data_IF_013510551189
#
_entry.id   IF_013510551189
#
_cell.length_a   1.000
_cell.length_b   1.000
_cell.length_c   1.000
_cell.angle_alpha   90.00
_cell.angle_beta   90.00
_cell.angle_gamma   90.00
#
_symmetry.space_group_name_H-M   'P 1'
#
loop_
_entity.id
_entity.type
_entity.pdbx_description
1 polymer ?
#
# COMPACT_ATOMS: atom_id res chain seq x y z
N UNK A 1 23.03 -39.73 0.84
CA UNK A 1 21.52 -39.98 0.73
C UNK A 1 21.06 -39.87 1.73
N UNK A 2 20.00 -38.59 1.39
CA UNK A 2 18.82 -37.49 1.76
C UNK A 2 19.26 -37.48 3.63
N UNK A 3 19.30 -36.55 4.15
CA UNK A 3 18.48 -35.62 4.92
C UNK A 3 19.05 -34.28 5.38
N UNK A 4 17.59 -33.65 4.40
CA UNK A 4 17.27 -31.93 4.66
C UNK A 4 16.36 -32.05 5.56
N UNK A 5 16.73 -31.30 6.92
CA UNK A 5 15.98 -30.90 8.01
C UNK A 5 16.35 -29.68 8.97
N UNK A 6 16.33 -28.75 8.65
CA UNK A 6 16.27 -27.76 9.62
C UNK A 6 16.02 -25.82 9.08
N UNK A 7 14.93 -26.03 8.88
CA UNK A 7 14.19 -24.52 8.64
C UNK A 7 14.65 -23.77 9.71
N UNK A 8 15.10 -23.18 10.40
CA UNK A 8 14.84 -22.29 11.38
C UNK A 8 14.02 -20.95 11.32
N UNK A 9 12.82 -21.18 11.59
CA UNK A 9 12.14 -19.74 11.58
C UNK A 9 12.16 -19.20 12.17
N UNK A 10 12.72 -17.44 11.89
CA UNK A 10 12.69 -16.83 12.98
C UNK A 10 11.54 -16.13 13.69
N UNK A 11 11.53 -15.70 14.80
CA UNK A 11 10.22 -14.63 15.13
C UNK A 11 11.09 -13.19 15.21
N UNK A 12 10.65 -12.43 15.41
CA UNK A 12 10.92 -10.53 15.87
C UNK A 12 11.67 -11.09 17.37
N UNK A 13 13.20 -11.17 17.42
CA UNK A 13 13.43 -10.82 18.59
C UNK A 13 13.45 -9.53 18.96
N UNK A 14 12.69 -9.20 20.17
CA UNK A 14 13.28 -8.00 21.03
C UNK A 14 14.09 -8.07 21.84
N UNK A 15 15.35 -8.52 21.85
CA UNK A 15 16.07 -8.66 22.57
C UNK A 15 17.06 -6.90 23.03
N UNK A 16 16.27 -6.05 22.48
CA UNK A 16 16.83 -4.53 22.48
C UNK A 16 16.04 -3.83 23.75
N UNK A 17 15.27 -4.36 24.27
CA UNK A 17 14.31 -3.60 25.31
C UNK A 17 14.72 -4.51 26.50
N UNK A 18 16.41 -4.40 27.31
CA UNK A 18 16.25 -4.22 28.46
C UNK A 18 15.75 -3.15 29.54
N UNK A 19 14.61 -2.83 29.33
CA UNK A 19 13.88 -1.86 30.54
C UNK A 19 12.57 -2.15 30.82
N UNK A 20 11.52 -2.85 30.19
CA UNK A 20 9.94 -2.84 30.40
C UNK A 20 9.47 -3.88 29.70
N UNK A 21 9.44 -5.21 31.01
CA UNK A 21 8.88 -6.39 30.40
C UNK A 21 7.39 -6.51 30.38
N UNK A 22 6.78 -5.61 30.67
CA UNK A 22 5.42 -5.30 30.79
C UNK A 22 4.90 -4.76 28.91
N UNK A 23 5.51 -3.82 28.48
CA UNK A 23 5.27 -3.53 26.90
C UNK A 23 5.79 -5.13 25.63
N UNK A 24 6.67 -6.08 26.35
CA UNK A 24 6.80 -6.83 25.22
C UNK A 24 5.68 -7.77 25.76
N UNK A 25 5.46 -8.10 26.97
CA UNK A 25 3.68 -8.91 26.97
C UNK A 25 2.65 -8.31 26.26
N UNK A 26 2.53 -7.15 26.40
CA UNK A 26 1.27 -6.22 25.47
C UNK A 26 1.53 -6.63 24.12
N UNK A 27 2.38 -6.52 23.05
CA UNK A 27 3.13 -7.08 21.88
C UNK A 27 2.84 -8.30 21.42
N UNK A 28 3.05 -9.92 22.80
CA UNK A 28 3.06 -11.17 22.07
C UNK A 28 1.40 -11.23 22.10
N UNK A 29 0.88 -10.59 22.95
CA UNK A 29 -0.86 -10.51 23.42
C UNK A 29 -1.22 -10.00 22.23
N UNK A 30 -0.85 -8.55 21.79
CA UNK A 30 -1.36 -7.95 20.44
C UNK A 30 -1.22 -8.76 19.39
N UNK A 31 -0.10 -9.30 18.74
CA UNK A 31 0.48 -10.03 18.57
C UNK A 31 -0.40 -11.35 17.81
N UNK A 32 -1.28 -11.99 19.08
CA UNK A 32 -1.30 -13.14 19.24
C UNK A 32 -3.73 -12.99 19.37
N UNK A 33 -3.42 -11.92 19.82
CA UNK A 33 -4.72 -11.53 19.53
C UNK A 33 -5.17 -10.57 17.83
N UNK A 34 -4.43 -10.57 17.60
CA UNK A 34 -4.81 -9.92 15.88
C UNK A 34 -4.70 -11.37 15.11
N UNK A 35 -4.21 -12.36 15.54
CA UNK A 35 -4.82 -13.82 14.95
C UNK A 35 -6.26 -14.27 15.50
N UNK A 36 -7.03 -13.78 16.26
CA UNK A 36 -8.15 -14.45 15.81
C UNK A 36 -9.83 -13.12 15.72
N UNK A 37 -9.59 -12.59 14.70
CA UNK A 37 -10.45 -12.07 14.01
C UNK A 37 -10.39 -11.63 12.74
N UNK A 38 -11.02 -12.44 11.73
CA UNK A 38 -11.24 -12.22 10.61
C UNK A 38 -11.78 -10.45 10.22
N UNK A 39 -10.78 -9.74 9.22
CA UNK A 39 -11.22 -8.49 9.32
C UNK A 39 -12.08 -8.30 8.68
N UNK A 40 -12.94 -7.95 8.21
CA UNK A 40 -13.69 -7.61 7.05
C UNK A 40 -14.41 -6.17 6.91
N UNK A 41 -13.37 -5.30 6.62
CA UNK A 41 -13.15 -3.96 6.03
C UNK A 41 -14.69 -3.44 4.90
N UNK A 42 -15.78 -3.31 5.37
CA UNK A 42 -16.56 -2.73 5.05
C UNK A 42 -16.42 -0.97 4.73
N UNK A 43 -15.90 -0.18 3.58
CA UNK A 43 -15.63 1.06 3.77
C UNK A 43 -16.92 1.93 3.15
N UNK A 44 -17.38 2.54 3.76
CA UNK A 44 -18.36 3.29 3.35
C UNK A 44 -18.24 4.32 2.71
N UNK A 45 -18.47 4.98 1.26
CA UNK A 45 -18.73 5.80 0.83
C UNK A 45 -19.17 6.75 0.17
N UNK A 46 -19.52 7.84 0.85
CA UNK A 46 -21.01 9.33 0.48
C UNK A 46 -20.48 10.17 -0.63
N UNK A 47 -21.25 10.45 -1.73
CA UNK A 47 -21.19 11.34 -3.30
C UNK A 47 -21.13 12.46 -2.60
N UNK A 48 -20.09 13.84 -3.26
CA UNK A 48 -20.70 14.93 -3.10
C UNK A 48 -20.27 15.11 -4.70
N UNK A 49 -20.89 15.62 -4.90
CA UNK A 49 -20.38 16.16 -7.16
C UNK A 49 -20.62 17.49 -7.20
N UNK A 50 -19.78 17.55 -8.28
CA UNK A 50 -19.78 18.75 -9.49
C UNK A 50 -19.00 18.68 -10.13
N UNK A 51 -19.26 19.19 -11.21
CA UNK A 51 -18.52 19.10 -12.56
C UNK A 51 -18.34 20.63 -12.79
N UNK A 52 -17.04 21.40 -13.05
CA UNK A 52 -17.30 21.85 -14.68
C UNK A 52 -15.40 22.14 -15.38
N UNK A 53 -15.75 22.00 -17.05
CA UNK A 53 -14.85 22.04 -17.81
C UNK A 53 -14.22 22.96 -17.91
N UNK A 54 -12.25 23.21 -18.25
CA UNK A 54 -11.95 24.39 -18.92
C UNK A 54 -10.17 23.90 -19.25
N UNK A 55 -10.01 24.63 -20.54
CA UNK A 55 -8.87 23.58 -21.53
C UNK A 55 -7.93 24.74 -21.03
N UNK A 56 -6.59 23.82 -21.19
CA UNK A 56 -5.46 24.01 -21.55
C UNK A 56 -4.27 25.20 -20.91
N UNK A 57 -3.02 25.24 -20.77
CA UNK A 57 -2.03 25.84 -20.40
C UNK A 57 -2.00 26.75 -18.94
N UNK A 58 -1.19 26.42 -18.51
CA UNK A 58 -1.47 26.97 -16.49
C UNK A 58 -0.95 25.88 -15.93
N UNK A 59 0.34 26.23 -14.99
CA UNK A 59 0.38 25.84 -13.60
C UNK A 59 -0.81 24.82 -12.85
N UNK A 60 -0.07 23.46 -12.85
CA UNK A 60 -0.32 22.73 -12.03
C UNK A 60 -1.50 22.67 -11.16
N UNK A 61 -2.94 22.81 -10.74
CA UNK A 61 -3.36 23.04 -9.68
C UNK A 61 -3.11 22.07 -8.44
N UNK A 62 -2.99 23.26 -7.38
CA UNK A 62 -2.35 22.58 -5.78
C UNK A 62 -3.20 20.97 -5.61
N UNK A 63 -4.40 21.09 -5.87
CA UNK A 63 -5.08 19.61 -5.83
C UNK A 63 -4.80 18.55 -6.73
N UNK A 64 -4.44 18.84 -7.87
CA UNK A 64 -3.64 17.78 -8.36
C UNK A 64 -2.25 16.85 -8.41
N UNK A 65 -1.42 17.92 -7.18
CA UNK A 65 -0.82 17.79 -6.40
C UNK A 65 -0.87 16.68 -4.98
N UNK A 66 -2.00 16.59 -4.72
CA UNK A 66 -1.91 16.50 -3.71
C UNK A 66 -2.02 17.26 -2.30
N UNK A 67 -1.90 18.44 -2.58
CA UNK A 67 -1.53 19.42 -1.28
C UNK A 67 -0.01 19.31 -1.09
N UNK A 68 0.58 19.30 -2.50
CA UNK A 68 1.80 19.42 -2.40
C UNK A 68 2.57 18.35 -1.81
N UNK A 69 2.25 17.07 -1.54
CA UNK A 69 2.66 15.90 -1.61
C UNK A 69 3.69 14.96 -2.84
N UNK A 70 2.95 15.54 -4.07
CA UNK A 70 3.78 15.12 -5.61
C UNK A 70 4.19 16.44 -5.93
N UNK A 71 5.62 15.89 -7.00
CA UNK A 71 6.32 17.03 -7.50
C UNK A 71 5.53 17.42 -8.83
N UNK A 72 5.67 18.69 -9.00
CA UNK A 72 5.05 18.53 -10.97
C UNK A 72 5.80 18.12 -12.21
N UNK A 73 7.20 17.87 -11.72
CA UNK A 73 7.90 17.64 -12.49
C UNK A 73 8.27 16.54 -13.32
N UNK A 74 6.95 15.74 -13.28
CA UNK A 74 7.05 14.80 -14.19
C UNK A 74 6.43 15.08 -15.40
N UNK A 75 6.84 14.41 -16.57
CA UNK A 75 5.84 14.49 -17.94
C UNK A 75 4.67 13.93 -17.83
N UNK A 76 3.41 14.24 -17.93
CA UNK A 76 2.11 14.06 -17.14
C UNK A 76 1.43 12.36 -18.35
N UNK A 77 2.11 12.76 -19.80
CA UNK A 77 1.78 11.17 -20.40
C UNK A 77 2.80 9.88 -19.86
N UNK A 78 4.20 9.78 -19.41
CA UNK A 78 4.37 9.49 -19.11
C UNK A 78 4.17 8.32 -18.18
N UNK A 79 3.26 9.06 -17.17
CA UNK A 79 2.70 8.35 -16.09
C UNK A 79 0.88 8.96 -16.04
N UNK A 80 0.02 8.58 -16.40
CA UNK A 80 -0.81 9.21 -16.21
C UNK A 80 -1.63 9.37 -15.19
N UNK A 81 -1.83 8.02 -14.39
CA UNK A 81 -2.32 7.81 -12.90
C UNK A 81 -1.83 8.93 -12.02
N UNK A 82 -0.62 9.71 -12.52
CA UNK A 82 0.13 10.40 -11.23
C UNK A 82 -1.26 11.72 -10.84
N UNK A 83 -1.05 12.07 -11.98
CA UNK A 83 -1.78 13.35 -11.57
C UNK A 83 -3.86 13.43 -11.93
N UNK A 84 -4.17 12.13 -12.91
CA UNK A 84 -5.42 11.96 -12.97
C UNK A 84 -6.19 10.70 -12.04
N UNK A 85 -5.18 10.12 -11.18
CA UNK A 85 -6.04 9.34 -10.17
C UNK A 85 -6.93 10.29 -9.12
N UNK A 86 -6.47 11.34 -8.97
CA UNK A 86 -7.42 13.11 -7.83
C UNK A 86 -8.77 12.52 -8.91
N UNK A 87 -9.27 12.44 -10.09
CA UNK A 87 -10.72 12.74 -10.61
C UNK A 87 -11.06 11.27 -10.15
N UNK A 88 -10.66 10.20 -9.69
CA UNK A 88 -11.19 8.58 -9.19
C UNK A 88 -11.31 8.65 -8.02
N UNK A 89 -10.90 9.49 -6.73
CA UNK A 89 -10.55 9.47 -5.22
C UNK A 89 -11.34 10.81 -4.69
N UNK A 90 -11.85 10.46 -3.66
CA UNK A 90 -12.20 11.75 -2.96
C UNK A 90 -10.79 11.93 -1.88
N UNK A 91 -11.09 13.30 -1.80
CA UNK A 91 -10.47 14.07 -1.27
C UNK A 91 -9.78 13.73 0.21
N UNK A 92 -8.60 13.70 0.27
CA UNK A 92 -8.24 12.53 1.51
C UNK A 92 -8.50 13.70 2.57
N UNK A 93 -8.83 13.21 4.24
CA UNK A 93 -8.71 14.23 5.20
C UNK A 93 -7.78 14.25 5.89
N UNK A 94 -6.98 13.38 5.46
CA UNK A 94 -5.14 13.27 5.88
C UNK A 94 -4.41 14.00 5.58
N UNK A 95 -3.95 14.98 7.12
CA UNK A 95 -3.42 16.52 7.24
C UNK A 95 -1.46 15.96 6.56
N UNK A 96 -1.49 16.66 5.64
CA UNK A 96 -0.22 16.37 5.28
C UNK A 96 0.77 17.73 5.98
N UNK A 97 1.80 16.87 6.79
CA UNK A 97 2.61 17.72 7.35
C UNK A 97 3.63 18.89 6.54
N UNK A 98 3.99 19.80 6.50
CA UNK A 98 5.08 20.36 5.72
C UNK A 98 6.72 19.96 6.01
N UNK A 99 6.77 19.70 7.14
CA UNK A 99 7.99 18.73 7.67
C UNK A 99 8.52 17.49 6.35
N UNK A 100 7.14 16.89 6.13
CA UNK A 100 6.91 15.39 5.00
C UNK A 100 7.35 15.98 3.56
N UNK A 101 6.54 17.25 3.25
CA UNK A 101 6.74 17.95 1.90
C UNK A 101 8.54 17.92 1.99
N UNK A 102 9.08 18.99 2.78
CA UNK A 102 10.20 19.02 2.97
C UNK A 102 11.01 18.13 2.79
N UNK A 103 10.87 17.28 3.88
CA UNK A 103 11.92 15.90 3.02
C UNK A 103 11.67 14.95 1.93
N UNK A 104 10.43 14.89 1.30
CA UNK A 104 10.74 14.29 0.02
C UNK A 104 11.08 15.16 -1.26
N UNK A 105 10.95 16.88 -1.27
CA UNK A 105 11.45 17.76 -1.77
C UNK A 105 13.21 17.09 -1.97
N UNK A 106 13.65 17.24 -0.87
CA UNK A 106 15.26 17.17 -0.47
C UNK A 106 15.80 15.53 -1.17
N UNK A 107 14.49 14.58 -0.87
CA UNK A 107 14.93 13.40 -0.95
C UNK A 107 15.09 13.61 -2.57
N UNK A 108 13.98 13.72 -3.31
CA UNK A 108 14.16 13.82 -4.86
C UNK A 108 15.49 14.87 -4.97
N UNK A 109 16.13 15.74 -5.02
CA UNK A 109 17.63 16.20 -4.90
C UNK A 109 18.50 15.26 -4.83
N UNK A 110 18.85 14.60 -3.81
CA UNK A 110 19.56 13.58 -3.05
C UNK A 110 19.63 12.58 -4.24
N UNK A 111 18.31 12.08 -4.95
CA UNK A 111 17.82 10.80 -5.58
C UNK A 111 18.22 11.69 -7.08
N UNK A 112 18.21 12.23 -7.42
CA UNK A 112 18.83 12.70 -8.96
C UNK A 112 20.01 12.90 -8.83
N UNK A 113 20.85 13.47 -8.04
CA UNK A 113 22.09 13.28 -7.59
C UNK A 113 23.14 12.15 -7.77
N UNK A 114 22.42 10.97 -6.86
CA UNK A 114 23.40 9.76 -6.71
C UNK A 114 21.97 9.14 -7.62
N UNK A 115 21.48 9.14 -8.03
CA UNK A 115 20.77 7.94 -9.25
C UNK A 115 21.73 7.06 -10.00
N UNK A 116 21.58 5.84 -10.08
CA UNK A 116 22.03 4.70 -11.51
C UNK A 116 22.53 5.53 -12.75
N UNK A 117 23.50 5.63 -13.19
CA UNK A 117 23.75 6.61 -14.19
C UNK A 117 24.75 7.74 -14.34
N UNK A 118 25.11 8.18 -12.48
CA UNK A 118 25.49 9.08 -12.33
C UNK A 118 26.77 8.95 -11.95
N UNK A 119 27.84 10.07 -12.22
CA UNK A 119 29.18 9.69 -11.57
C UNK A 119 29.41 9.68 -10.67
N UNK A 120 28.50 9.95 -9.68
CA UNK A 120 28.47 9.84 -8.22
C UNK A 120 28.02 8.24 -8.14
N UNK A 121 27.15 7.97 -8.95
CA UNK A 121 27.11 6.26 -8.54
C UNK A 121 27.64 5.13 -9.35
N UNK A 122 28.34 5.46 -9.82
CA UNK A 122 29.80 5.22 -10.80
C UNK A 122 30.80 4.89 -9.54
N UNK A 123 31.15 6.28 -9.12
CA UNK A 123 32.10 6.03 -8.11
C UNK A 123 31.84 5.03 -6.38
N UNK A 124 30.41 5.17 -6.53
CA UNK A 124 30.18 4.31 -5.16
C UNK A 124 29.87 2.88 -5.24
N UNK A 125 29.90 2.66 -6.75
CA UNK A 125 30.35 1.18 -7.11
C UNK A 125 31.18 0.40 -7.40
N UNK A 126 32.01 1.71 -7.77
CA UNK A 126 33.70 1.08 -7.75
C UNK A 126 34.39 0.65 -6.83
N UNK A 127 33.89 1.59 -5.58
CA UNK A 127 34.50 1.17 -4.29
C UNK A 127 34.08 -0.02 -3.53
N UNK A 128 32.47 -0.57 -3.84
CA UNK A 128 31.81 -1.46 -3.16
C UNK A 128 32.07 -2.75 -3.98
N UNK A 129 33.12 -2.61 -5.13
CA UNK A 129 33.79 -3.45 -5.99
C UNK A 129 35.12 -3.75 -5.28
N UNK A 130 35.97 -2.49 -4.96
CA UNK A 130 37.56 -2.77 -4.40
C UNK A 130 37.33 -3.50 -2.58
N UNK A 131 36.03 -3.48 -1.96
CA UNK A 131 36.18 -3.89 -0.88
C UNK A 131 36.69 -2.64 0.37
N UNK A 132 36.79 -1.62 -0.03
CA UNK A 132 37.31 -0.44 0.44
C UNK A 132 36.00 0.23 0.96
N UNK A 133 36.49 0.42 2.46
CA UNK A 133 35.14 1.27 2.91
C UNK A 133 35.65 2.86 3.80
N UNK A 134 36.99 2.69 3.38
CA UNK A 134 37.60 4.02 4.30
C UNK A 134 37.39 5.33 3.77
N UNK A 135 36.47 5.34 3.42
CA UNK A 135 36.48 6.82 2.26
C UNK A 135 34.81 7.16 2.63
N UNK A 136 34.83 8.52 2.77
CA UNK A 136 33.73 9.11 3.24
C UNK A 136 32.79 9.63 1.78
N UNK A 137 32.06 8.13 1.40
CA UNK A 137 30.92 8.67 0.45
C UNK A 137 29.70 9.74 0.41
N UNK A 138 29.74 10.22 -0.42
CA UNK A 138 28.53 11.37 -0.44
C UNK A 138 27.54 10.92 -0.69
N UNK A 139 27.71 9.46 -1.18
CA UNK A 139 26.22 8.98 -1.41
C UNK A 139 25.91 7.23 -0.71
N UNK A 140 24.74 7.06 0.17
CA UNK A 140 24.81 6.30 0.62
C UNK A 140 23.40 5.77 -0.15
N UNK A 141 23.25 4.33 0.03
CA UNK A 141 22.07 3.17 -0.77
C UNK A 141 21.50 2.37 0.00
N UNK A 142 20.65 2.04 0.11
CA UNK A 142 19.70 1.06 0.61
C UNK A 142 19.29 0.07 -1.14
N UNK A 143 19.31 -1.17 -0.93
CA UNK A 143 18.89 -1.73 -2.27
C UNK A 143 17.83 -2.94 -1.47
N UNK A 144 16.64 -2.47 -2.03
CA UNK A 144 15.16 -3.14 -1.51
C UNK A 144 15.31 -4.36 -2.99
N UNK A 145 14.69 -5.82 -1.89
CA UNK A 145 15.00 -6.76 -2.91
C UNK A 145 13.23 -7.45 -2.54
N UNK A 146 12.89 -7.81 -3.44
CA UNK A 146 11.25 -8.20 -3.79
C UNK A 146 11.09 -9.76 -2.46
N UNK A 147 10.33 -9.95 -1.65
CA UNK A 147 9.79 -11.01 -1.31
C UNK A 147 8.41 -10.71 -1.03
N UNK A 148 7.83 -12.14 -1.04
CA UNK A 148 6.67 -12.57 -0.86
C UNK A 148 5.09 -11.97 -1.77
N UNK A 149 3.91 -11.91 -1.93
CA UNK A 149 3.17 -11.38 -3.05
C UNK A 149 3.03 -10.30 -2.92
N UNK A 150 2.59 -9.22 -4.38
CA UNK A 150 2.47 -7.80 -4.47
C UNK A 150 1.99 -6.76 -3.42
N UNK A 151 0.72 -7.42 -2.50
CA UNK A 151 0.68 -6.97 -1.35
C UNK A 151 2.00 -6.80 -0.35
N UNK A 152 2.67 -7.78 -0.30
CA UNK A 152 3.47 -7.79 1.09
C UNK A 152 4.97 -6.55 0.24
N UNK A 153 5.00 -6.78 -1.15
CA UNK A 153 6.36 -5.69 -1.83
C UNK A 153 5.85 -4.64 -1.68
N UNK A 154 4.34 -3.57 -2.01
CA UNK A 154 4.09 -2.47 -1.89
C UNK A 154 4.34 -2.16 -0.45
N UNK A 155 3.52 -3.18 0.85
CA UNK A 155 3.77 -2.82 1.82
C UNK A 155 5.22 -2.34 2.21
N UNK A 156 6.37 -3.27 2.14
CA UNK A 156 8.00 -3.59 2.19
C UNK A 156 8.59 -2.11 1.51
N UNK A 157 8.02 -1.97 0.27
CA UNK A 157 9.01 -0.80 -0.39
C UNK A 157 8.24 0.59 0.25
N UNK A 158 7.17 0.86 0.78
CA UNK A 158 7.28 1.84 1.34
C UNK A 158 7.83 2.33 2.52
N UNK A 159 7.87 1.03 3.55
CA UNK A 159 8.49 0.67 4.92
C UNK A 159 9.95 0.56 4.63
N UNK A 160 10.72 0.39 3.26
CA UNK A 160 12.07 0.73 2.78
C UNK A 160 12.37 2.03 2.94
N UNK A 161 11.21 2.79 1.65
CA UNK A 161 11.44 4.22 1.48
C UNK A 161 11.13 4.88 2.34
N UNK A 162 10.56 4.33 3.89
CA UNK A 162 10.56 5.63 5.11
C UNK A 162 12.33 5.33 5.56
N UNK A 163 12.21 3.94 5.72
CA UNK A 163 13.64 3.96 6.07
C UNK A 163 14.88 4.85 5.56
N UNK A 164 14.73 4.85 4.14
CA UNK A 164 15.71 5.83 3.10
C UNK A 164 15.54 6.86 3.87
N UNK A 165 14.83 7.76 3.71
CA UNK A 165 14.76 8.98 4.63
C UNK A 165 15.03 8.80 5.97
N UNK A 166 14.59 8.62 6.78
CA UNK A 166 15.48 8.57 8.04
C UNK A 166 17.27 8.27 8.31
N UNK A 167 17.93 7.86 6.71
CA UNK A 167 18.74 7.16 7.07
C UNK A 167 19.57 7.78 5.85
N UNK A 168 19.04 8.91 5.02
CA UNK A 168 19.91 9.73 4.14
C UNK A 168 20.07 8.75 2.90
N UNK A 169 19.33 7.87 2.30
CA UNK A 169 19.97 6.41 1.59
C UNK A 169 19.20 6.82 0.54
N UNK A 170 19.97 6.91 -0.78
CA UNK A 170 18.90 6.37 -2.03
C UNK A 170 18.12 4.99 -2.06
N UNK A 171 17.31 4.68 -2.28
CA UNK A 171 16.71 3.52 -2.41
C UNK A 171 16.45 3.05 -3.90
N UNK A 172 17.51 2.24 -4.11
CA UNK A 172 17.27 1.35 -5.20
C UNK A 172 16.34 0.28 -4.73
N UNK A 173 15.39 -0.17 -6.33
CA UNK A 173 14.85 -1.65 -6.52
C UNK A 173 16.00 -2.86 -7.04
N UNK A 174 15.46 -3.63 -6.64
CA UNK A 174 15.72 -5.02 -7.64
C UNK A 174 14.50 -5.42 -8.25
N UNK A 175 14.10 -5.08 -9.63
CA UNK A 175 13.11 -5.71 -10.63
C UNK A 175 13.07 -6.63 -10.68
N UNK A 176 11.84 -7.42 -10.52
CA UNK A 176 11.38 -8.74 -11.23
C UNK A 176 10.54 -8.72 -12.08
N UNK A 177 10.77 -9.75 -13.34
CA UNK A 177 9.83 -9.87 -14.32
C UNK A 177 8.27 -9.34 -13.78
N UNK A 178 7.92 -9.97 -12.48
CA UNK A 178 6.32 -9.35 -12.38
C UNK A 178 6.45 -8.54 -11.80
N UNK A 179 7.12 -7.86 -11.65
CA UNK A 179 7.43 -5.87 -11.02
C UNK A 179 7.49 -5.00 -12.38
N UNK A 180 7.65 -5.88 -13.36
CA UNK A 180 7.75 -4.90 -14.74
C UNK A 180 6.31 -4.15 -14.91
N UNK A 181 6.32 -3.11 -15.31
CA UNK A 181 5.28 -2.22 -15.98
C UNK A 181 4.03 -2.31 -15.05
N UNK A 182 4.64 -2.45 -13.29
CA UNK A 182 3.70 -2.36 -12.48
C UNK A 182 3.23 -0.81 -11.92
N UNK A 183 4.63 -0.11 -12.01
CA UNK A 183 4.68 0.82 -11.57
C UNK A 183 5.85 2.12 -12.01
N UNK A 184 4.94 3.71 -12.11
CA UNK A 184 6.01 4.55 -12.61
C UNK A 184 6.94 5.00 -11.70
N UNK A 185 8.29 5.49 -12.37
CA UNK A 185 9.29 6.04 -11.60
C UNK A 185 8.63 6.86 -11.23
N UNK A 186 8.84 7.07 -9.24
CA UNK A 186 8.55 7.86 -8.17
C UNK A 186 8.95 9.04 -8.04
N UNK A 187 10.72 9.37 -8.63
CA UNK A 187 11.40 10.30 -8.46
C UNK A 187 11.82 11.27 -9.69
N UNK A 188 11.31 12.69 -9.65
CA UNK A 188 11.58 13.44 -11.06
C UNK A 188 13.24 13.30 -11.86
N UNK A 189 13.36 13.12 -12.81
CA UNK A 189 14.20 13.13 -13.25
C UNK A 189 15.77 12.08 -13.05
N UNK A 190 15.06 10.97 -12.74
CA UNK A 190 15.79 10.14 -12.04
C UNK A 190 15.26 8.26 -12.06
N UNK A 191 15.73 7.20 -11.93
CA UNK A 191 15.17 5.54 -11.89
C UNK A 191 15.62 5.13 -10.29
N UNK A 192 14.87 4.35 -10.73
CA UNK A 192 15.02 3.71 -8.87
C UNK A 192 15.67 2.10 -9.20
N UNK A 193 15.92 2.16 -10.35
CA UNK A 193 15.74 -0.11 -10.83
C UNK A 193 17.26 0.61 -10.97
N UNK A 194 17.50 -0.79 -10.43
CA UNK A 194 19.14 -1.22 -10.45
C UNK A 194 19.01 -2.62 -10.41
N UNK A 195 20.05 -3.53 -11.23
CA UNK A 195 20.19 -4.91 -12.05
C UNK A 195 21.25 -5.89 -11.40
N UNK A 196 22.14 -5.23 -10.50
CA UNK A 196 23.20 -5.91 -9.87
C UNK A 196 22.76 -6.83 -8.40
N UNK A 197 23.01 -7.84 -8.78
CA UNK A 197 22.30 -8.68 -7.32
C UNK A 197 23.41 -9.15 -6.59
N UNK A 198 24.10 -8.65 -4.66
CA UNK A 198 24.81 -9.68 -4.41
C UNK A 198 24.55 -9.42 -2.68
N UNK A 199 23.93 -11.20 -2.67
CA UNK A 199 23.57 -11.68 -0.96
C UNK A 199 24.68 -11.16 -0.08
N UNK A 200 24.17 -10.65 0.65
CA UNK A 200 24.91 -10.47 2.16
C UNK A 200 23.72 -10.08 3.34
N UNK A 201 23.25 -10.72 4.33
CA UNK A 201 22.22 -10.93 5.48
C UNK A 201 22.83 -10.04 6.41
N UNK A 202 21.72 -9.29 7.61
CA UNK A 202 22.33 -9.53 8.77
C UNK A 202 20.89 -9.43 9.86
N UNK A 203 21.20 -10.05 10.65
CA UNK A 203 19.94 -9.73 12.24
C UNK A 203 20.45 -9.18 13.22
N UNK A 204 19.26 -8.60 13.83
CA UNK A 204 19.13 -7.40 14.74
C UNK A 204 19.41 -5.63 14.02
N UNK A 205 17.79 -5.86 12.97
CA UNK A 205 18.22 -4.30 11.95
C UNK A 205 17.26 -3.55 12.92
N UNK A 206 16.50 -3.43 14.15
CA UNK A 206 15.74 -2.92 15.04
C UNK A 206 16.50 -2.15 16.42
N UNK A 207 17.75 -2.67 16.27
CA UNK A 207 18.14 -1.90 17.55
C UNK A 207 19.53 -0.51 17.35
N UNK A 208 19.51 0.18 17.98
CA UNK A 208 19.59 1.84 18.17
C UNK A 208 21.39 1.11 17.43
N UNK A 209 22.21 0.57 18.69
CA UNK A 209 23.25 -0.10 18.21
C UNK A 209 23.79 -0.24 16.83
N UNK A 210 23.08 -1.36 16.63
CA UNK A 210 22.98 -2.13 15.32
C UNK A 210 23.00 -0.93 14.20
N UNK A 211 22.07 0.24 14.15
CA UNK A 211 21.90 1.03 13.47
C UNK A 211 22.73 2.40 13.34
N UNK A 212 23.36 2.10 14.14
CA UNK A 212 24.62 3.12 14.26
C UNK A 212 25.45 2.70 13.37
N UNK A 213 25.86 0.91 13.29
CA UNK A 213 27.10 0.17 12.40
C UNK A 213 26.42 0.57 11.23
N UNK A 214 25.20 0.20 11.18
CA UNK A 214 24.60 0.33 10.07
C UNK A 214 24.64 0.95 8.88
N UNK A 215 24.83 2.31 9.88
CA UNK A 215 24.53 4.44 9.10
C UNK A 215 25.79 4.77 8.44
N UNK A 216 26.71 3.44 8.94
CA UNK A 216 28.72 3.92 8.44
C UNK A 216 28.85 2.89 6.96
N UNK A 217 28.04 2.06 7.02
CA UNK A 217 27.81 1.11 5.96
C UNK A 217 27.23 1.53 4.46
N UNK A 218 28.03 1.94 3.78
CA UNK A 218 27.55 2.64 2.30
C UNK A 218 26.34 1.87 1.50
N UNK A 219 26.46 0.61 1.68
CA UNK A 219 25.86 -0.16 0.72
C UNK A 219 24.91 -0.88 1.68
N UNK A 220 23.48 -1.02 1.84
CA UNK A 220 22.83 -2.04 2.46
C UNK A 220 21.49 -2.46 1.87
N UNK A 221 21.79 -4.01 1.66
CA UNK A 221 20.78 -4.82 1.03
C UNK A 221 19.59 -5.13 2.21
N UNK A 222 18.21 -4.61 1.62
CA UNK A 222 17.14 -5.08 2.54
C UNK A 222 15.89 -6.20 2.31
N UNK A 223 15.90 -6.95 2.76
CA UNK A 223 14.93 -7.87 1.93
C UNK A 223 14.12 -8.09 2.98
N UNK A 224 12.58 -7.95 3.08
CA UNK A 224 11.84 -8.26 3.89
C UNK A 224 10.11 -8.55 3.08
N UNK A 225 9.45 -8.96 3.95
CA UNK A 225 7.83 -9.39 3.38
C UNK A 225 6.59 -8.81 4.64
N UNK A 226 7.52 -7.83 5.60
CA UNK A 226 6.72 -7.42 6.67
C UNK A 226 6.64 -6.05 6.37
N UNK A 227 5.66 -5.49 7.00
CA UNK A 227 5.47 -3.71 6.98
C UNK A 227 5.81 -3.41 7.98
N UNK A 228 7.21 -3.19 8.04
CA UNK A 228 7.95 -2.80 9.24
C UNK A 228 7.85 -1.31 9.60
N UNK A 229 7.09 -0.34 9.26
CA UNK A 229 7.27 0.95 9.62
C UNK A 229 7.22 1.03 11.74
N UNK A 230 5.96 -0.04 12.03
CA UNK A 230 6.43 0.17 13.15
C UNK A 230 7.06 0.05 14.29
N UNK A 231 8.07 -0.58 13.71
CA UNK A 231 9.28 -0.99 14.28
C UNK A 231 10.38 0.28 14.33
N UNK A 232 10.21 1.50 13.09
CA UNK A 232 11.39 2.29 13.36
C UNK A 232 10.37 3.43 14.12
N UNK A 233 9.13 3.15 14.37
CA UNK A 233 8.82 3.92 15.67
C UNK A 233 9.08 3.76 16.82
N UNK A 234 9.81 2.47 17.29
CA UNK A 234 10.22 2.02 18.47
C UNK A 234 11.51 2.12 18.76
N UNK A 235 12.41 2.89 17.68
CA UNK A 235 13.77 3.28 17.54
C UNK A 235 14.07 5.01 18.16
N UNK A 236 14.49 5.06 19.59
CA UNK A 236 14.57 6.26 19.72
C UNK A 236 15.02 7.42 18.84
N UNK A 237 16.57 7.02 18.31
CA UNK A 237 16.24 8.15 17.50
C UNK A 237 15.94 8.84 16.39
N UNK A 238 14.94 7.71 15.75
CA UNK A 238 13.81 8.20 14.93
C UNK A 238 12.34 8.71 15.19
N UNK A 239 12.54 9.03 16.62
CA UNK A 239 11.01 9.25 17.16
C UNK A 239 10.73 10.54 17.00
N UNK A 240 11.92 11.43 17.01
CA UNK A 240 11.35 13.29 16.94
C UNK A 240 11.37 13.51 14.84
N UNK A 241 11.90 12.74 14.40
CA UNK A 241 11.60 12.89 13.18
C UNK A 241 10.30 12.52 12.56
N UNK A 242 10.03 11.16 12.63
CA UNK A 242 8.75 10.79 12.62
C UNK A 242 7.48 11.63 13.33
N UNK A 243 7.35 12.05 14.24
CA UNK A 243 6.55 12.90 15.02
C UNK A 243 6.51 13.97 14.14
N UNK A 244 7.30 14.50 13.74
CA UNK A 244 7.10 16.09 12.58
C UNK A 244 6.97 15.42 11.56
N UNK A 245 7.05 14.24 10.78
CA UNK A 245 6.51 13.78 9.39
C UNK A 245 5.45 13.11 9.04
N UNK A 246 4.85 12.63 10.09
CA UNK A 246 3.50 12.12 10.36
C UNK A 246 2.96 12.76 12.12
N UNK A 247 2.13 13.34 12.01
CA UNK A 247 1.44 13.64 13.30
C UNK A 247 0.56 12.75 13.82
N UNK A 248 0.04 12.00 12.69
CA UNK A 248 -0.78 11.11 12.66
C UNK A 248 -0.06 9.77 12.49
N UNK A 249 0.39 8.53 13.37
CA UNK A 249 1.58 7.65 13.40
C UNK A 249 1.07 6.66 12.09
N UNK A 250 -0.29 6.64 11.96
CA UNK A 250 -1.80 5.87 11.44
C UNK A 250 -1.38 6.45 9.84
N UNK A 251 -1.01 7.74 9.31
CA UNK A 251 -0.81 8.09 7.55
C UNK A 251 0.51 7.61 7.42
N UNK A 252 1.34 6.97 7.63
CA UNK A 252 2.70 6.68 6.73
C UNK A 252 2.46 6.22 5.86
N UNK A 253 1.89 4.92 5.39
CA UNK A 253 1.63 4.29 4.18
C UNK A 253 0.69 5.22 3.83
N UNK A 254 -0.57 5.79 4.47
CA UNK A 254 -1.35 6.77 3.07
C UNK A 254 -0.70 7.58 1.93
N UNK A 255 -0.01 8.49 3.26
CA UNK A 255 1.05 9.14 1.99
C UNK A 255 2.11 8.27 1.67
N UNK A 256 2.70 8.21 1.91
CA UNK A 256 4.18 7.43 1.40
C UNK A 256 3.54 6.45 0.16
N UNK A 257 2.55 5.56 0.37
CA UNK A 257 2.06 4.40 -0.69
C UNK A 257 1.83 5.32 -1.64
N UNK A 258 0.53 6.42 -1.86
CA UNK A 258 0.07 7.45 -2.85
C UNK A 258 1.37 8.30 -3.44
N UNK A 259 2.87 8.33 -2.73
CA UNK A 259 3.44 9.71 -3.09
C UNK A 259 4.79 8.25 -4.29
N UNK A 260 4.87 7.10 -3.32
CA UNK A 260 5.59 6.08 -4.34
C UNK A 260 4.59 5.17 -5.73
N UNK A 261 3.65 5.37 -5.31
CA UNK A 261 2.92 3.93 -6.17
C UNK A 261 1.89 3.94 -6.70
N UNK A 262 2.37 4.78 -8.02
CA UNK A 262 1.21 5.04 -9.14
C UNK A 262 1.05 3.94 -9.79
N UNK A 263 0.23 3.64 -10.57
CA UNK A 263 0.67 2.51 -11.44
C UNK A 263 0.66 2.63 -12.74
N UNK A 264 1.34 1.83 -13.73
CA UNK A 264 1.47 2.09 -15.21
C UNK A 264 0.28 2.64 -16.05
N UNK A 265 0.35 3.14 -17.46
CA UNK A 265 -0.51 3.52 -18.00
C UNK A 265 -1.43 2.21 -18.54
N UNK A 266 -0.80 1.04 -18.27
CA UNK A 266 -1.55 -0.26 -18.50
C UNK A 266 -2.29 -0.62 -17.95
N UNK A 267 -2.05 -0.69 -16.52
CA UNK A 267 -2.77 -0.93 -15.34
C UNK A 267 -3.85 0.23 -14.95
N UNK A 268 -3.46 1.44 -15.18
CA UNK A 268 -4.54 2.42 -14.71
C UNK A 268 -4.91 2.20 -15.81
N UNK A 269 -5.85 1.76 -17.41
CA UNK A 269 -6.05 1.65 -18.31
C UNK A 269 -7.02 0.60 -17.60
N UNK A 270 -6.78 -0.17 -16.75
CA UNK A 270 -7.74 -1.36 -16.48
C UNK A 270 -8.36 -0.53 -15.51
N UNK A 271 -8.03 -0.28 -14.37
CA UNK A 271 -8.69 0.82 -13.16
C UNK A 271 -9.86 1.59 -14.02
N UNK A 272 -9.20 2.81 -15.14
CA UNK A 272 -10.10 3.36 -15.37
C UNK A 272 -11.44 2.76 -16.41
N UNK A 273 -10.95 1.79 -16.61
CA UNK A 273 -12.78 1.28 -17.95
C UNK A 273 -13.39 0.75 -17.39
N UNK A 274 -12.82 -0.38 -16.14
CA UNK A 274 -13.70 -0.80 -14.70
C UNK A 274 -14.65 0.12 -14.40
N UNK A 275 -13.72 1.40 -13.53
CA UNK A 275 -14.55 2.36 -12.83
C UNK A 275 -15.66 3.06 -13.65
N UNK A 276 -15.19 3.05 -15.23
CA UNK A 276 -16.08 4.34 -15.57
C UNK A 276 -17.20 2.88 -16.22
N UNK A 277 -17.64 1.58 -16.61
CA UNK A 277 -18.47 0.68 -16.99
C UNK A 277 -19.23 0.49 -15.29
N UNK A 278 -18.57 -0.24 -14.49
CA UNK A 278 -18.95 -0.21 -13.53
C UNK A 278 -19.51 0.11 -12.10
N UNK A 279 -18.95 1.12 -12.02
CA UNK A 279 -18.83 1.83 -10.69
C UNK A 279 -18.81 3.14 -10.55
N UNK A 280 -18.70 4.23 -12.06
CA UNK A 280 -19.39 5.71 -11.97
C UNK A 280 -20.61 5.92 -11.41
N UNK A 281 -21.38 5.56 -11.97
CA UNK A 281 -22.92 5.74 -11.88
C UNK A 281 -23.47 5.55 -10.61
N UNK A 282 -22.72 4.81 -9.74
CA UNK A 282 -23.38 4.28 -8.41
C UNK A 282 -23.10 5.42 -7.19
N UNK A 283 -24.38 5.63 -6.70
CA UNK A 283 -23.76 7.12 -5.63
C UNK A 283 -23.56 6.53 -4.53
N UNK A 284 -22.97 5.31 -3.89
CA UNK A 284 -22.44 4.77 -2.91
C UNK A 284 -21.52 3.08 -3.94
N UNK A 285 -20.36 3.67 -3.66
CA UNK A 285 -19.35 1.96 -3.67
C UNK A 285 -19.08 1.73 -2.90
N UNK A 286 -19.15 0.39 -2.32
CA UNK A 286 -18.37 -0.84 -1.35
C UNK A 286 -17.26 -1.79 -2.09
N UNK A 287 -16.44 -1.71 -1.42
CA UNK A 287 -15.63 -2.48 -1.48
C UNK A 287 -15.68 -3.65 -0.75
N UNK A 288 -15.55 -5.13 -0.85
CA UNK A 288 -15.36 -6.27 -0.38
C UNK A 288 -14.18 -7.21 -0.57
N UNK A 289 -13.09 -7.39 0.17
CA UNK A 289 -12.04 -7.78 0.00
C UNK A 289 -11.80 -9.29 0.84
N UNK A 290 -11.92 -10.04 -0.03
CA UNK A 290 -12.65 -11.51 0.82
C UNK A 290 -11.03 -12.56 0.19
N UNK A 291 -10.47 -12.90 1.54
CA UNK A 291 -9.27 -13.83 1.47
C UNK A 291 -9.55 -15.02 2.54
N UNK A 292 -9.27 -16.07 1.53
CA UNK A 292 -9.05 -17.39 2.96
C UNK A 292 -7.46 -17.83 3.13
N UNK A 293 -6.81 -17.44 4.48
CA UNK A 293 -5.37 -17.87 4.38
C UNK A 293 -5.91 -19.21 4.49
N UNK A 294 -4.28 -20.09 3.78
CA UNK A 294 -4.03 -21.30 4.39
C UNK A 294 -3.68 -21.60 6.65
N UNK A 295 -2.63 -20.79 6.83
CA UNK A 295 -2.61 -20.64 8.20
C UNK A 295 -4.28 -20.47 8.83
N UNK A 296 -5.19 -20.36 8.48
CA UNK A 296 -6.68 -19.79 9.07
C UNK A 296 -7.58 -20.51 8.14
N UNK A 297 -7.92 -21.66 8.33
CA UNK A 297 -8.61 -22.04 6.98
C UNK A 297 -10.10 -21.86 7.52
N UNK A 298 -10.84 -21.52 6.39
CA UNK A 298 -12.20 -21.40 6.98
C UNK A 298 -13.06 -21.68 5.55
N UNK A 299 -14.25 -22.80 5.63
CA UNK A 299 -15.01 -22.77 4.95
C UNK A 299 -15.66 -21.74 4.57
N UNK A 300 -16.25 -21.80 2.71
CA UNK A 300 -16.29 -20.78 1.61
C UNK A 300 -17.76 -20.28 2.31
N UNK A 301 -18.68 -21.31 3.03
CA UNK A 301 -20.30 -21.36 3.85
C UNK A 301 -19.68 -20.33 4.82
N UNK A 302 -18.73 -20.51 5.53
CA UNK A 302 -18.57 -19.44 7.21
C UNK A 302 -18.23 -18.43 6.57
N UNK A 303 -17.49 -18.03 5.58
CA UNK A 303 -16.62 -16.63 5.32
C UNK A 303 -18.04 -16.41 4.08
N UNK A 304 -19.36 -16.85 3.35
CA UNK A 304 -19.88 -16.25 3.17
C UNK A 304 -21.10 -16.17 4.42
N UNK A 305 -21.33 -16.44 5.43
CA UNK A 305 -22.37 -15.83 6.09
C UNK A 305 -21.45 -14.82 7.06
N UNK A 306 -20.39 -14.75 7.34
CA UNK A 306 -19.54 -13.44 8.14
C UNK A 306 -19.53 -12.84 7.14
N UNK A 307 -19.46 -12.56 5.96
CA UNK A 307 -19.57 -11.44 4.83
C UNK A 307 -20.90 -10.83 5.01
N UNK A 308 -22.15 -11.29 4.32
CA UNK A 308 -23.59 -11.34 4.64
C UNK A 308 -23.52 -10.86 5.84
N UNK A 309 -23.18 -11.36 7.34
CA UNK A 309 -23.99 -10.67 8.38
C UNK A 309 -23.32 -9.55 8.97
N UNK A 310 -21.98 -9.24 8.69
CA UNK A 310 -20.78 -8.40 9.09
C UNK A 310 -21.21 -6.90 8.07
N UNK A 311 -21.94 -7.11 6.96
CA UNK A 311 -22.58 -6.26 5.65
C UNK A 311 -23.45 -5.56 6.14
N UNK A 312 -24.42 -6.19 7.00
CA UNK A 312 -26.40 -6.12 7.27
C UNK A 312 -26.45 -5.26 8.39
N UNK A 313 -25.29 -6.09 9.70
CA UNK A 313 -25.20 -5.22 10.97
C UNK A 313 -24.57 -4.03 10.64
N UNK A 314 -23.66 -3.89 9.96
CA UNK A 314 -23.22 -2.58 10.08
C UNK A 314 -23.67 -1.70 9.02
N UNK A 315 -24.37 -2.00 8.79
CA UNK A 315 -25.64 -1.15 7.77
C UNK A 315 -24.64 -0.78 5.75
N UNK A 316 -23.69 -1.89 6.27
CA UNK A 316 -22.91 -1.81 4.86
C UNK A 316 -24.13 -1.98 3.82
N UNK A 317 -24.68 -2.86 3.81
CA UNK A 317 -25.35 -3.53 2.88
C UNK A 317 -27.13 -3.81 3.31
N UNK A 318 -28.02 -3.69 2.47
CA UNK A 318 -29.41 -3.45 3.15
C UNK A 318 -29.67 -4.96 3.26
N UNK A 319 -30.51 -5.33 4.44
CA UNK A 319 -31.13 -6.40 4.74
C UNK A 319 -32.52 -6.45 3.67
N UNK A 320 -32.86 -8.26 4.02
CA UNK A 320 -33.63 -8.34 2.59
C UNK A 320 -34.93 -8.73 3.09
N UNK A 321 -35.87 -8.57 2.36
CA UNK A 321 -37.23 -8.51 3.00
C UNK A 321 -37.67 -10.17 3.36
N UNK A 322 -38.45 -10.27 4.62
CA UNK A 322 -38.90 -11.93 4.36
C UNK A 322 -39.64 -12.17 4.03
N UNK A 323 -40.99 -11.26 3.35
CA UNK A 323 -42.34 -12.10 3.11
C UNK A 323 -42.56 -11.61 1.60
N UNK A 324 -42.13 -11.06 1.13
CA UNK A 324 -41.69 -11.15 -0.61
C UNK A 324 -41.14 -12.20 -1.30
N UNK A 325 -41.42 -13.13 -1.50
CA UNK A 325 -41.55 -14.12 -2.81
C UNK A 325 -41.80 -13.63 -4.08
N UNK A 326 -40.52 -13.49 -5.25
CA UNK A 326 -40.45 -13.67 -6.35
C UNK A 326 -41.60 -12.97 -7.43
N UNK A 327 -42.59 -12.36 -6.77
CA UNK A 327 -43.73 -11.63 -7.49
C UNK A 327 -43.85 -10.14 -7.32
N UNK A 328 -43.48 -9.58 -6.05
CA UNK A 328 -43.57 -8.43 -5.85
C UNK A 328 -42.94 -7.03 -6.58
N UNK A 329 -43.40 -6.93 -7.87
CA UNK A 329 -42.82 -5.66 -8.40
C UNK A 329 -43.02 -4.42 -7.84
N UNK A 330 -42.12 -3.99 -6.89
CA UNK A 330 -41.71 -2.82 -6.13
C UNK A 330 -41.37 -1.85 -7.94
N UNK A 331 -41.90 -0.95 -7.91
CA UNK A 331 -41.16 -0.17 -8.94
C UNK A 331 -40.05 0.45 -8.33
N UNK A 332 -38.84 -0.08 -8.66
CA UNK A 332 -37.85 0.58 -8.15
C UNK A 332 -37.43 2.38 -8.13
N UNK A 333 -37.47 2.97 -6.52
CA UNK A 333 -37.66 4.60 -6.92
C UNK A 333 -36.42 4.84 -7.60
N UNK A 334 -36.50 6.24 -8.00
CA UNK A 334 -35.25 6.49 -8.70
C UNK A 334 -34.15 6.50 -7.65
N UNK A 335 -34.14 6.01 -6.57
CA UNK A 335 -33.02 5.44 -5.65
C UNK A 335 -32.43 5.16 -6.75
N UNK A 336 -31.04 5.97 -6.77
CA UNK A 336 -29.21 5.84 -7.38
C UNK A 336 -29.13 4.28 -6.66
N UNK A 337 -28.41 3.33 -7.81
CA UNK A 337 -28.03 2.23 -7.17
C UNK A 337 -26.50 2.28 -6.46
N UNK A 338 -26.19 0.97 -5.71
CA UNK A 338 -25.09 1.09 -4.58
C UNK A 338 -24.32 -0.11 -5.77
N UNK A 339 -23.13 0.12 -6.00
CA UNK A 339 -22.26 -0.86 -6.46
C UNK A 339 -21.47 -1.47 -5.71
N UNK A 340 -21.01 -2.41 -5.30
CA UNK A 340 -20.55 -3.33 -4.32
C UNK A 340 -19.22 -4.11 -5.79
N UNK A 341 -18.07 -3.84 -4.77
CA UNK A 341 -16.88 -4.24 -5.82
C UNK A 341 -16.69 -5.59 -4.63
N UNK A 342 -16.61 -6.40 -5.43
CA UNK A 342 -16.13 -8.07 -4.76
C UNK A 342 -14.49 -8.53 -5.62
N UNK A 343 -13.72 -8.55 -4.04
CA UNK A 343 -12.90 -9.27 -4.97
C UNK A 343 -11.82 -10.66 -3.96
N UNK A 344 -12.12 -11.61 -4.45
CA UNK A 344 -11.65 -12.68 -4.12
C UNK A 344 -11.36 -13.65 -4.90
N UNK A 345 -10.47 -14.39 -5.38
CA UNK A 345 -9.85 -16.02 -5.54
C UNK A 345 -11.30 -16.63 -6.03
N UNK A 346 -12.26 -17.00 -4.94
CA UNK A 346 -13.34 -17.78 -4.51
C UNK A 346 -14.56 -17.03 -5.62
N UNK A 347 -15.04 -17.24 -6.99
CA UNK A 347 -16.35 -16.61 -7.67
C UNK A 347 -17.39 -16.88 -7.12
N UNK A 348 -17.40 -18.13 -6.18
CA UNK A 348 -18.97 -18.52 -5.93
C UNK A 348 -19.72 -17.51 -4.76
N UNK A 349 -18.37 -17.15 -4.20
CA UNK A 349 -18.77 -15.83 -3.55
C UNK A 349 -19.86 -14.72 -4.06
N UNK A 350 -19.04 -14.54 -5.30
CA UNK A 350 -20.04 -13.69 -5.86
C UNK A 350 -21.12 -14.07 -6.46
N UNK A 351 -21.09 -15.53 -6.75
CA UNK A 351 -22.62 -15.53 -7.01
C UNK A 351 -23.49 -15.74 -6.42
N UNK A 352 -23.00 -15.94 -5.19
CA UNK A 352 -24.03 -16.44 -4.16
C UNK A 352 -24.93 -14.51 -3.84
N UNK A 353 -23.44 -13.50 -3.67
CA UNK A 353 -23.80 -12.58 -3.36
C UNK A 353 -24.51 -11.77 -3.91
N UNK A 354 -24.26 -11.94 -5.38
CA UNK A 354 -24.94 -11.92 -6.69
C UNK A 354 -26.16 -12.07 -6.62
N UNK A 355 -26.57 -13.42 -6.39
CA UNK A 355 -28.12 -14.03 -6.71
C UNK A 355 -28.99 -13.41 -5.74
N UNK A 356 -28.21 -13.01 -4.32
CA UNK A 356 -28.98 -12.71 -2.76
C UNK A 356 -30.06 -11.39 -3.34
N UNK A 357 -29.11 -10.81 -4.33
CA UNK A 357 -29.77 -9.45 -4.31
C UNK A 357 -30.38 -9.20 -5.23
N UNK A 358 -30.26 -9.81 -6.61
CA UNK A 358 -30.83 -9.99 -7.82
C UNK A 358 -32.14 -10.95 -7.89
N UNK A 359 -32.15 -11.97 -6.82
CA UNK A 359 -33.52 -12.75 -6.43
C UNK A 359 -34.81 -11.84 -5.58
N UNK A 360 -33.74 -11.14 -4.57
CA UNK A 360 -34.70 -11.09 -3.36
C UNK A 360 -34.59 -9.42 -3.28
N UNK A 361 -36.09 -8.90 -3.16
CA UNK A 361 -36.17 -7.44 -2.82
C UNK A 361 -35.13 -6.87 -1.33
N UNK A 362 -34.89 -6.05 -1.20
CA UNK A 362 -34.19 -4.89 -0.05
C UNK A 362 -35.15 -4.48 0.79
N UNK A 363 -34.87 -4.51 2.22
CA UNK A 363 -35.97 -3.87 3.38
C UNK A 363 -36.25 -2.79 3.11
N UNK A 364 -34.80 -1.86 2.00
CA UNK A 364 -35.00 -0.87 2.21
C UNK A 364 -35.46 -0.04 0.30
N UNK A 365 -36.06 -0.92 -0.43
CA UNK A 365 -36.15 -0.65 -1.91
C UNK A 365 -34.81 0.28 -2.31
N UNK A 366 -33.40 -0.31 -2.07
CA UNK A 366 -31.86 0.22 -2.75
C UNK A 366 -32.17 -1.05 -3.68
N UNK A 367 -31.46 -0.72 -4.45
CA UNK A 367 -31.04 -1.14 -5.71
C UNK A 367 -29.21 -1.86 -5.34
N UNK A 368 -28.96 -3.12 -5.21
CA UNK A 368 -27.36 -3.29 -4.82
C UNK A 368 -27.09 -4.26 -6.35
N UNK A 369 -26.21 -3.65 -7.05
CA UNK A 369 -25.25 -4.32 -8.04
C UNK A 369 -24.00 -5.05 -7.68
N UNK A 370 -23.65 -5.85 -8.13
CA UNK A 370 -22.26 -6.70 -7.59
C UNK A 370 -21.85 -6.96 -8.66
N UNK A 371 -20.42 -6.81 -8.91
CA UNK A 371 -19.36 -6.90 -9.77
C UNK A 371 -17.87 -7.80 -8.97
N UNK A 372 -17.49 -8.11 -9.93
CA UNK A 372 -16.50 -8.95 -9.57
C UNK A 372 -15.37 -8.65 -10.73
N UNK A 373 -13.80 -7.99 -10.98
CA UNK A 373 -13.25 -7.81 -11.84
C UNK A 373 -12.23 -9.12 -12.30
N UNK A 374 -11.76 -10.29 -11.45
CA UNK A 374 -11.32 -11.16 -11.54
C UNK A 374 -11.41 -12.30 -10.34
N UNK A 375 -11.39 -13.25 -10.60
CA UNK A 375 -11.34 -14.75 -9.81
C UNK A 375 -9.95 -15.30 -9.82
N UNK A 376 -8.96 -14.63 -9.96
CA UNK A 376 -7.33 -15.12 -10.36
C UNK A 376 -6.62 -14.74 -8.87
#
# INVERSE_FOLDING_TARGET
MKNWATMIKYRMNCNCIAARPLLCALFVVVSLLVLSKVWISGVKFTNGGGSTEGTATGTIPNDLLLGGLLSPNFYEQSCVSRYQSMLYRKASPCILSSSLINKLRKYEELHKMCSPNTPLFHQSLQQLKANHSTDQLKCNYVLWTPAGGLGNRMLTLVSTFLYALLTNRVMLIHQVDDMVDLFCEPFPGSTWYHDYLYHVLHKRFFCEDDQEVINKINWVLLKSDNYFVPGLFMIPKYEQELERMFPIKETVFHHLGRYLLHPSNSVWGMVMRYHNSYMAKAKERIGIQARIFQSSPISIDDLYKQMVNCTQEESILPKLNPEQSKNSFLVPNEATPRAVLLASLYGVLYDRLKDMYYLHSTTTSEIVSVYQPSHE
#
